data_IF_441340977216
#
_entry.id   IF_441340977216
#
_cell.length_a   1.000
_cell.length_b   1.000
_cell.length_c   1.000
_cell.angle_alpha   90.00
_cell.angle_beta   90.00
_cell.angle_gamma   90.00
#
_symmetry.space_group_name_H-M   'P 1'
#
loop_
_entity.id
_entity.type
_entity.pdbx_description
1 polymer ?
#
# COMPACT_ATOMS: atom_id res chain seq x y z
N UNK A 1 15.52 9.37 1.17
CA UNK A 1 15.07 8.02 0.95
C UNK A 1 15.48 6.86 1.42
N UNK A 2 15.32 6.59 2.29
CA UNK A 2 15.85 4.97 3.10
C UNK A 2 15.40 3.91 2.75
N UNK A 3 14.58 3.81 1.80
CA UNK A 3 13.82 1.99 1.18
C UNK A 3 14.59 1.47 0.48
N UNK A 4 15.80 2.24 -0.39
CA UNK A 4 16.24 1.74 -1.38
C UNK A 4 18.37 1.92 -0.82
N UNK A 5 18.63 1.52 0.65
CA UNK A 5 19.66 1.61 1.07
C UNK A 5 21.04 1.24 0.36
N UNK A 6 21.38 -0.09 -0.60
CA UNK A 6 22.03 -0.69 -0.85
C UNK A 6 22.07 -0.12 -2.55
N UNK A 7 21.34 0.86 -3.13
CA UNK A 7 20.98 1.08 -4.48
C UNK A 7 22.21 1.66 -5.35
N UNK A 8 22.65 1.00 -6.40
CA UNK A 8 23.81 1.24 -7.33
C UNK A 8 22.64 2.94 -8.19
N UNK A 9 23.75 3.67 -7.77
CA UNK A 9 23.45 4.95 -8.53
C UNK A 9 23.52 5.03 -9.95
N UNK A 10 22.91 5.94 -10.64
CA UNK A 10 22.93 5.99 -12.04
C UNK A 10 22.78 7.28 -12.73
N UNK A 11 23.60 8.06 -13.49
CA UNK A 11 23.11 9.40 -14.09
C UNK A 11 21.77 8.65 -14.98
N UNK A 12 21.10 9.44 -15.61
CA UNK A 12 20.01 9.75 -16.57
C UNK A 12 20.49 9.22 -17.62
N UNK A 13 21.79 10.01 -18.22
CA UNK A 13 22.47 10.00 -19.10
C UNK A 13 23.11 8.29 -19.52
N UNK A 14 24.13 7.82 -18.48
CA UNK A 14 24.52 6.41 -18.10
C UNK A 14 23.15 5.36 -18.28
N UNK A 15 21.78 6.17 -17.87
CA UNK A 15 20.96 4.91 -17.68
C UNK A 15 20.63 4.39 -19.35
N UNK A 16 20.63 5.67 -20.21
CA UNK A 16 20.36 5.68 -21.70
C UNK A 16 20.91 5.24 -22.68
N UNK A 17 22.57 5.03 -22.04
CA UNK A 17 23.46 4.43 -22.36
C UNK A 17 23.42 3.08 -22.23
N UNK A 18 23.22 2.36 -21.15
CA UNK A 18 22.80 0.99 -20.67
C UNK A 18 21.82 0.71 -21.69
N UNK A 19 20.67 1.49 -22.02
CA UNK A 19 19.49 0.68 -22.17
C UNK A 19 18.59 -0.26 -21.33
N UNK A 20 16.77 0.28 -21.49
CA UNK A 20 16.60 -0.24 -20.68
C UNK A 20 16.30 -1.84 -20.92
N UNK A 21 17.19 -2.72 -21.75
CA UNK A 21 17.13 -4.13 -21.64
C UNK A 21 17.91 -4.62 -20.57
N UNK A 22 18.97 -3.82 -20.16
CA UNK A 22 20.35 -4.02 -19.40
C UNK A 22 19.74 -3.70 -18.12
N UNK A 23 19.02 -2.76 -18.01
CA UNK A 23 18.27 -2.13 -16.59
C UNK A 23 17.19 -3.00 -16.06
N UNK A 24 16.42 -3.43 -16.86
CA UNK A 24 15.46 -4.65 -16.67
C UNK A 24 16.06 -5.89 -16.39
N UNK A 25 17.02 -6.39 -16.97
CA UNK A 25 17.85 -7.30 -16.65
C UNK A 25 18.68 -7.55 -15.21
N UNK A 26 18.99 -6.16 -14.70
CA UNK A 26 20.15 -5.96 -13.56
C UNK A 26 18.83 -5.94 -12.16
N UNK A 27 17.27 -5.57 -12.53
CA UNK A 27 16.72 -5.52 -11.70
C UNK A 27 15.93 -6.78 -11.24
N UNK A 28 15.97 -7.86 -12.52
CA UNK A 28 14.89 -8.90 -12.01
C UNK A 28 16.45 -9.92 -11.59
N UNK A 29 17.60 -9.64 -11.21
CA UNK A 29 18.99 -10.11 -10.66
C UNK A 29 18.71 -9.66 -9.15
N UNK A 30 17.87 -8.66 -8.99
CA UNK A 30 17.63 -8.14 -7.64
C UNK A 30 18.84 -7.24 -7.04
N UNK A 31 19.18 -6.64 -8.41
CA UNK A 31 19.60 -5.10 -7.97
C UNK A 31 19.18 -4.15 -8.14
N UNK A 32 18.98 -3.11 -6.93
CA UNK A 32 17.83 -1.79 -7.48
C UNK A 32 19.01 -0.71 -7.74
N UNK A 33 18.07 -0.25 -8.32
CA UNK A 33 19.49 1.09 -9.39
C UNK A 33 18.31 2.36 -9.31
N UNK A 34 19.11 3.50 -8.50
CA UNK A 34 18.19 4.66 -8.45
C UNK A 34 18.72 5.66 -9.56
N UNK A 35 18.45 6.14 -10.37
CA UNK A 35 18.28 7.15 -11.72
C UNK A 35 18.57 8.56 -11.21
N UNK A 36 19.62 8.78 -11.35
CA UNK A 36 19.61 10.39 -11.08
C UNK A 36 19.87 11.74 -11.95
N UNK A 37 19.39 12.82 -11.59
CA UNK A 37 19.58 13.60 -12.89
C UNK A 37 20.04 15.12 -12.05
N UNK A 38 21.80 15.43 -12.43
CA UNK A 38 22.81 16.53 -11.62
C UNK A 38 22.40 16.14 -10.27
N UNK A 39 22.44 14.77 -9.67
CA UNK A 39 22.83 13.95 -8.52
C UNK A 39 21.71 14.03 -7.70
N UNK A 40 20.45 14.66 -8.39
CA UNK A 40 19.42 14.51 -7.57
C UNK A 40 18.36 12.80 -8.19
N UNK A 41 18.64 11.92 -7.40
CA UNK A 41 17.17 10.65 -7.69
C UNK A 41 16.00 11.12 -8.51
N UNK A 42 15.62 10.90 -9.69
CA UNK A 42 14.24 10.99 -10.34
C UNK A 42 13.52 10.45 -10.61
N UNK A 43 14.31 8.70 -10.69
CA UNK A 43 13.83 7.31 -10.67
C UNK A 43 14.22 6.25 -10.37
N UNK A 44 13.38 5.01 -9.74
CA UNK A 44 14.21 3.80 -9.57
C UNK A 44 13.85 2.90 -10.40
N UNK A 45 14.43 1.97 -10.66
CA UNK A 45 14.30 0.61 -10.89
C UNK A 45 14.57 -0.72 -10.27
N UNK A 46 13.82 -1.28 -10.61
CA UNK A 46 13.64 -2.45 -8.98
C UNK A 46 12.42 -3.71 -9.80
N UNK A 47 12.86 -5.07 -9.68
CA UNK A 47 12.01 -5.68 -10.05
C UNK A 47 10.67 -5.64 -8.76
N UNK A 48 9.34 -6.24 -10.11
CA UNK A 48 8.80 -6.64 -9.74
C UNK A 48 7.97 -7.17 -8.09
N UNK A 49 8.68 -8.17 -7.96
CA UNK A 49 8.63 -8.71 -6.65
C UNK A 49 9.19 -7.82 -5.91
N UNK A 50 10.38 -6.96 -5.60
CA UNK A 50 10.30 -5.68 -4.74
C UNK A 50 9.63 -4.53 -4.70
N UNK A 51 8.79 -4.51 -5.64
CA UNK A 51 7.97 -3.10 -5.85
C UNK A 51 6.56 -4.03 -4.62
N UNK A 52 6.09 -5.53 -4.91
CA UNK A 52 5.32 -5.44 -4.90
C UNK A 52 5.18 -6.18 -2.67
N UNK A 53 6.28 -6.29 -2.28
CA UNK A 53 6.80 -6.62 -1.05
C UNK A 53 7.11 -4.85 -0.47
N UNK A 54 6.94 -3.91 -1.14
CA UNK A 54 7.18 -2.60 -0.41
C UNK A 54 5.53 -1.78 -0.19
N UNK A 55 4.59 -2.60 -1.00
CA UNK A 55 3.35 -2.13 -1.06
C UNK A 55 2.49 -3.01 -0.16
N UNK A 56 2.57 -4.38 0.19
CA UNK A 56 2.11 -4.98 1.07
C UNK A 56 2.77 -4.72 2.32
N UNK A 57 4.25 -4.57 2.41
CA UNK A 57 4.29 -3.78 3.75
C UNK A 57 3.74 -2.55 4.03
N UNK A 58 3.66 -1.73 3.02
CA UNK A 58 2.60 -0.47 3.10
C UNK A 58 1.19 -0.60 3.83
N UNK A 59 1.01 -1.60 2.89
CA UNK A 59 -0.41 -1.76 2.97
C UNK A 59 -0.76 -2.72 5.39
N UNK A 60 -0.07 -3.27 5.06
CA UNK A 60 0.43 -4.06 6.82
C UNK A 60 0.44 -2.89 7.31
N UNK A 61 1.11 -1.97 7.45
CA UNK A 61 1.63 -0.87 8.36
C UNK A 61 0.45 -0.01 8.38
N UNK A 62 -0.49 0.48 7.18
CA UNK A 62 -2.07 1.03 7.61
C UNK A 62 -3.22 0.08 8.50
N UNK A 63 -3.17 -0.87 8.45
CA UNK A 63 -3.64 -2.10 9.21
C UNK A 63 -3.52 -2.20 10.23
N UNK A 64 -1.97 -2.42 10.41
CA UNK A 64 -1.57 -2.56 12.28
C UNK A 64 -1.93 -0.82 12.27
N UNK A 65 -2.01 0.30 12.18
CA UNK A 65 -2.42 1.55 12.25
C UNK A 65 -3.65 1.69 12.88
N UNK A 66 -5.07 1.43 11.88
CA UNK A 66 -5.99 1.28 11.87
C UNK A 66 -6.49 0.05 13.49
N UNK A 67 -5.67 -1.06 13.31
CA UNK A 67 -5.88 -2.15 14.41
C UNK A 67 -5.30 -1.08 15.83
N UNK A 68 -3.70 -0.49 15.95
CA UNK A 68 -3.98 0.16 17.23
C UNK A 68 -4.61 1.44 17.14
N UNK A 69 -4.74 2.30 16.16
CA UNK A 69 -5.89 3.16 16.75
C UNK A 69 -7.03 2.90 17.46
N UNK A 70 -7.95 1.61 17.14
CA UNK A 70 -8.90 1.30 17.62
C UNK A 70 -8.46 0.52 18.96
N UNK A 71 -7.79 -0.13 19.25
CA UNK A 71 -7.22 -0.84 20.39
C UNK A 71 -7.03 0.30 21.38
N UNK A 72 -6.17 2.17 21.00
CA UNK A 72 -6.40 2.77 22.14
C UNK A 72 -7.87 3.70 22.09
N UNK A 73 -8.73 3.63 21.23
CA UNK A 73 -10.04 4.40 21.41
C UNK A 73 -11.26 3.05 21.47
N UNK A 74 -11.01 2.25 21.58
CA UNK A 74 -11.88 0.85 22.02
C UNK A 74 -12.58 1.39 23.51
N UNK A 75 -13.72 1.93 23.86
CA UNK A 75 -13.97 2.38 25.22
C UNK A 75 -14.52 1.26 25.95
N UNK A 76 -14.94 -0.19 25.05
CA UNK A 76 -15.12 -1.54 25.87
C UNK A 76 -16.72 -1.38 25.81
N UNK A 77 -17.53 -0.10 25.37
CA UNK A 77 -18.70 0.20 24.71
C UNK A 77 -19.29 -0.75 23.71
N UNK A 78 -20.47 -2.20 23.95
CA UNK A 78 -20.90 -2.51 22.81
C UNK A 78 -22.51 -1.82 23.12
N UNK A 79 -22.58 -1.86 21.44
CA UNK A 79 -24.05 -1.84 21.13
C UNK A 79 -24.66 -2.72 20.58
N UNK A 80 -25.87 -3.16 20.67
CA UNK A 80 -26.76 -4.34 20.26
C UNK A 80 -27.05 -3.91 18.86
N UNK A 81 -27.22 -4.85 17.50
CA UNK A 81 -27.88 -4.77 16.53
C UNK A 81 -29.26 -3.75 16.37
N UNK A 82 -29.56 -4.16 17.47
CA UNK A 82 -31.61 -3.68 17.33
C UNK A 82 -31.29 -2.02 18.12
N UNK A 83 -30.11 -2.32 19.22
CA UNK A 83 -30.26 -0.60 19.39
C UNK A 83 -29.76 0.34 18.35
N UNK A 84 -29.12 -0.19 17.83
CA UNK A 84 -28.35 0.71 16.23
C UNK A 84 -29.99 0.86 15.37
N UNK A 85 -30.64 -0.53 14.86
CA UNK A 85 -31.75 -0.41 14.32
C UNK A 85 -32.74 0.70 14.57
N UNK A 86 -33.36 0.45 15.73
CA UNK A 86 -33.38 1.66 16.78
C UNK A 86 -33.04 2.99 16.59
N UNK A 87 -31.46 3.11 16.55
CA UNK A 87 -31.62 4.55 16.70
C UNK A 87 -31.60 5.38 14.84
N UNK A 88 -31.84 4.03 13.87
CA UNK A 88 -31.66 4.71 12.73
C UNK A 88 -33.69 4.44 12.17
N UNK A 89 -34.33 3.86 13.24
CA UNK A 89 -36.06 4.19 12.99
C UNK A 89 -36.12 2.62 12.19
N UNK A 90 -35.29 2.31 12.43
CA UNK A 90 -35.50 0.48 11.88
C UNK A 90 -35.94 -0.40 13.02
N UNK A 91 -36.38 -1.62 12.08
CA UNK A 91 -36.93 -3.05 12.81
C UNK A 91 -36.06 -3.89 12.00
N UNK A 92 -35.67 -5.66 12.61
CA UNK A 92 -35.46 -6.77 11.41
C UNK A 92 -36.73 -6.70 10.73
N UNK A 93 -37.54 -6.66 11.21
CA UNK A 93 -39.12 -6.96 10.43
C UNK A 93 -38.78 -5.97 9.32
N UNK A 94 -39.04 -4.75 9.52
CA UNK A 94 -38.99 -3.54 8.39
C UNK A 94 -37.91 -3.67 7.27
N UNK A 95 -36.40 -4.10 7.91
CA UNK A 95 -35.50 -4.73 7.00
C UNK A 95 -35.80 -5.88 5.98
N UNK A 96 -36.46 -6.80 7.05
CA UNK A 96 -36.75 -8.13 5.93
C UNK A 96 -37.74 -7.96 5.17
N UNK A 97 -38.74 -7.11 4.80
CA UNK A 97 -39.77 -6.78 4.38
C UNK A 97 -39.36 -6.11 2.93
N UNK A 98 -38.03 -5.79 2.78
CA UNK A 98 -37.52 -4.57 1.88
C UNK A 98 -37.25 -6.05 0.46
N UNK A 99 -37.81 -5.65 -0.47
CA UNK A 99 -37.47 -6.54 -1.32
C UNK A 99 -36.11 -6.66 -1.50
N UNK A 100 -35.75 -7.82 -2.14
CA UNK A 100 -33.79 -7.88 -2.74
C UNK A 100 -34.00 -7.73 -4.42
N UNK A 101 -33.73 -6.25 -4.32
CA UNK A 101 -33.09 -6.16 -5.58
C UNK A 101 -32.49 -6.93 -6.74
N UNK A 102 -33.31 -7.57 -7.72
CA UNK A 102 -32.61 -8.38 -8.88
C UNK A 102 -31.78 -7.34 -9.92
#
# INVERSE_FOLDING_TARGET
MTVLRDATELSVTEAAHRGVARLVADAEQGTDLVVTRRHQPVAAVVSIRRLNELEEAAADLRDLALVLARSVTDTGERVSLDDVLAAFGQTRESLAAIPDDE
#
